data_IF_346759158185
#
_entry.id   IF_346759158185
#
_cell.length_a   1.000
_cell.length_b   1.000
_cell.length_c   1.000
_cell.angle_alpha   90.00
_cell.angle_beta   90.00
_cell.angle_gamma   90.00
#
_symmetry.space_group_name_H-M   'P 1'
#
loop_
_entity.id
_entity.type
_entity.pdbx_description
1 polymer ?
#
# COMPACT_ATOMS: atom_id res chain seq x y z
N UNK A 1 20.48 -6.60 9.93
CA UNK A 1 19.55 -7.62 10.05
C UNK A 1 17.61 -6.71 10.43
N UNK A 2 17.85 -6.57 8.89
CA UNK A 2 16.12 -5.84 9.16
C UNK A 2 15.24 -6.95 9.73
N UNK A 3 14.45 -6.45 11.20
CA UNK A 3 13.80 -7.03 12.05
C UNK A 3 12.65 -7.06 10.84
N UNK A 4 12.37 -8.14 10.30
CA UNK A 4 11.10 -8.95 9.50
C UNK A 4 10.04 -9.44 11.00
N UNK A 5 9.01 -8.79 10.94
CA UNK A 5 8.39 -9.78 11.65
C UNK A 5 7.45 -10.11 10.94
N UNK A 6 7.19 -11.14 11.11
CA UNK A 6 5.80 -12.14 10.97
C UNK A 6 4.31 -11.89 10.47
N UNK A 7 4.27 -10.57 11.82
CA UNK A 7 3.27 -10.39 12.51
C UNK A 7 2.38 -9.42 11.04
N UNK A 8 1.61 -9.38 10.36
CA UNK A 8 1.03 -8.89 9.36
C UNK A 8 0.52 -7.56 9.45
N UNK A 9 0.69 -6.64 10.34
CA UNK A 9 0.41 -5.28 10.76
C UNK A 9 1.94 -4.74 10.78
N UNK A 10 2.69 -5.42 10.84
CA UNK A 10 4.26 -4.98 10.72
C UNK A 10 4.80 -5.31 9.52
N UNK A 11 4.54 -6.61 8.39
CA UNK A 11 4.81 -6.35 7.70
C UNK A 11 4.26 -5.30 6.59
N UNK A 12 3.19 -4.92 6.77
CA UNK A 12 2.26 -3.80 6.28
C UNK A 12 2.62 -2.47 6.22
N UNK A 13 2.69 -2.40 7.46
CA UNK A 13 3.85 -0.96 8.05
C UNK A 13 5.40 -0.84 7.11
N UNK A 14 5.85 -2.19 7.09
CA UNK A 14 7.53 -2.13 6.39
C UNK A 14 7.01 -2.07 4.98
N UNK A 15 6.09 -2.62 4.11
CA UNK A 15 5.57 -2.31 3.06
C UNK A 15 5.10 -0.94 2.64
N UNK A 16 4.64 -0.12 3.25
CA UNK A 16 4.05 1.23 3.18
C UNK A 16 5.35 1.92 3.35
N UNK A 17 6.00 1.77 4.22
CA UNK A 17 8.14 2.48 3.83
C UNK A 17 8.54 2.25 2.45
N UNK A 18 8.93 1.00 2.21
CA UNK A 18 9.12 0.96 0.54
C UNK A 18 8.17 1.56 -0.51
N UNK A 19 6.99 1.58 0.17
CA UNK A 19 6.29 2.05 -1.46
C UNK A 19 6.43 3.57 -1.31
N UNK A 20 6.73 4.36 -0.31
CA UNK A 20 7.03 5.86 -0.28
C UNK A 20 8.67 5.83 -0.78
N UNK A 21 9.50 5.06 0.12
CA UNK A 21 10.84 5.02 -0.84
C UNK A 21 11.13 5.07 -2.14
N UNK A 22 10.11 3.97 -2.76
CA UNK A 22 9.90 4.00 -4.21
C UNK A 22 9.22 5.51 -4.60
N UNK A 23 8.25 5.90 -4.34
CA UNK A 23 7.76 6.98 -4.89
C UNK A 23 8.72 8.01 -5.10
N UNK A 24 9.46 8.26 -3.23
CA UNK A 24 10.35 9.54 -3.66
C UNK A 24 11.77 8.94 -4.39
N UNK A 25 11.86 7.59 -4.88
CA UNK A 25 13.04 7.40 -5.97
C UNK A 25 12.37 7.40 -7.49
N UNK A 26 10.96 7.67 -7.50
CA UNK A 26 10.57 7.84 -9.02
C UNK A 26 10.19 6.67 -9.68
N UNK A 27 9.48 5.18 -9.03
CA UNK A 27 9.28 3.97 -9.52
C UNK A 27 10.48 3.35 -9.53
N UNK A 28 12.06 3.70 -9.42
CA UNK A 28 13.27 3.43 -9.38
C UNK A 28 13.33 1.79 -8.31
N UNK A 29 12.61 2.08 -7.30
CA UNK A 29 12.58 0.49 -6.25
C UNK A 29 11.27 -0.11 -6.41
N UNK A 30 10.38 -0.40 -7.25
CA UNK A 30 9.76 -1.21 -7.83
C UNK A 30 9.75 -2.81 -7.54
N UNK A 31 11.13 -2.85 -8.00
CA UNK A 31 11.51 -4.56 -7.77
C UNK A 31 11.64 -5.11 -6.24
N UNK A 32 11.77 -4.12 -5.69
CA UNK A 32 12.54 -4.33 -4.00
C UNK A 32 11.14 -4.37 -2.88
N UNK A 33 9.47 -3.72 -3.71
CA UNK A 33 8.38 -4.30 -3.14
C UNK A 33 8.11 -5.62 -3.83
N UNK A 34 8.25 -6.01 -5.01
CA UNK A 34 8.11 -7.24 -5.32
C UNK A 34 9.06 -8.81 -4.31
N UNK A 35 10.28 -8.58 -4.34
CA UNK A 35 10.65 -8.87 -3.70
C UNK A 35 10.80 -9.08 -1.83
N UNK A 36 10.34 -7.88 -1.51
CA UNK A 36 9.89 -8.27 -0.29
C UNK A 36 8.39 -9.26 0.16
N UNK A 37 7.38 -9.08 -1.12
CA UNK A 37 6.51 -9.55 -0.86
C UNK A 37 6.34 -11.35 -1.23
N UNK A 38 7.98 -11.42 -2.43
CA UNK A 38 8.53 -12.97 -2.28
C UNK A 38 8.79 -13.04 -0.87
N UNK A 39 9.57 -12.47 -0.34
CA UNK A 39 10.59 -13.20 0.71
C UNK A 39 9.41 -13.60 1.78
N UNK A 40 8.37 -12.26 2.14
CA UNK A 40 7.22 -12.65 2.78
C UNK A 40 6.98 -13.91 2.56
N UNK A 41 6.24 -14.31 1.00
CA UNK A 41 5.38 -15.72 1.45
C UNK A 41 6.25 -16.72 1.70
N UNK A 42 7.84 -16.74 0.99
CA UNK A 42 8.20 -18.20 1.23
C UNK A 42 8.64 -17.95 2.50
N UNK A 43 8.26 -17.36 3.74
CA UNK A 43 8.88 -17.48 4.94
C UNK A 43 7.39 -18.07 5.28
N UNK A 44 6.12 -17.35 5.29
CA UNK A 44 4.85 -17.53 6.07
C UNK A 44 3.21 -18.10 5.46
N UNK A 45 4.12 -18.94 3.79
CA UNK A 45 3.42 -19.29 2.87
C UNK A 45 2.53 -18.00 2.17
N UNK A 46 1.55 -18.71 1.01
CA UNK A 46 0.59 -17.73 0.70
C UNK A 46 -0.72 -17.06 1.16
N UNK A 47 -0.99 -17.86 2.33
CA UNK A 47 -1.84 -17.07 3.08
C UNK A 47 -1.68 -15.92 3.77
N UNK A 48 -0.50 -15.40 4.07
CA UNK A 48 0.13 -14.02 4.60
C UNK A 48 -0.13 -13.04 3.52
N UNK A 49 -1.04 -13.62 2.36
CA UNK A 49 -1.10 -12.19 1.31
C UNK A 49 -2.05 -11.72 1.47
N UNK A 50 -3.50 -12.29 2.29
CA UNK A 50 -5.10 -11.98 2.32
C UNK A 50 -4.68 -11.35 4.22
N UNK A 51 -3.97 -11.83 5.07
CA UNK A 51 -3.42 -11.26 5.65
C UNK A 51 -3.07 -10.07 6.35
N UNK A 52 -2.21 -9.74 5.06
CA UNK A 52 -1.33 -8.45 4.74
C UNK A 52 -2.64 -7.35 3.88
N UNK A 53 -2.86 -8.27 3.27
CA UNK A 53 -4.17 -6.67 2.65
C UNK A 53 -4.98 -6.24 3.73
N UNK A 54 -5.53 -7.15 4.45
CA UNK A 54 -6.93 -6.71 5.64
C UNK A 54 -5.58 -5.99 6.17
N UNK A 55 -4.52 -6.31 6.66
CA UNK A 55 -3.94 -5.15 7.57
C UNK A 55 -3.22 -3.74 6.91
N UNK A 56 -3.39 -3.89 5.55
CA UNK A 56 -2.72 -2.36 4.61
C UNK A 56 -4.38 -1.43 4.73
N UNK A 57 -5.43 -2.59 4.92
CA UNK A 57 -7.19 -1.80 4.57
C UNK A 57 -7.26 -0.85 6.10
N UNK A 58 -6.67 -1.78 7.12
CA UNK A 58 -6.93 -1.03 8.44
C UNK A 58 -6.08 0.29 8.75
N UNK A 59 -4.91 -0.20 8.27
CA UNK A 59 -3.91 1.07 8.65
C UNK A 59 -3.99 2.23 7.34
N UNK A 60 -4.58 1.83 6.66
CA UNK A 60 -5.41 3.06 5.48
C UNK A 60 -5.63 3.75 6.03
N UNK A 61 -7.21 3.16 6.45
CA UNK A 61 -8.67 3.56 7.24
C UNK A 61 -7.72 4.52 8.40
N UNK A 62 -7.44 4.47 9.38
CA UNK A 62 -6.76 4.61 10.98
C UNK A 62 -5.64 5.70 10.13
N UNK A 63 -5.06 5.89 8.93
CA UNK A 63 -4.12 6.98 8.72
C UNK A 63 -5.80 8.00 8.13
N UNK A 64 -6.57 7.05 7.23
CA UNK A 64 -7.39 8.77 6.93
C UNK A 64 -8.57 9.02 8.10
N UNK A 65 -8.63 8.23 9.00
CA UNK A 65 -9.27 8.62 10.19
C UNK A 65 -8.57 9.86 10.70
N UNK A 66 -7.19 10.24 10.87
CA UNK A 66 -6.21 10.62 11.35
C UNK A 66 -6.55 12.35 10.92
N UNK A 67 -6.00 12.29 9.37
CA UNK A 67 -6.00 13.35 8.60
C UNK A 67 -7.47 13.71 8.72
N UNK A 68 -8.63 13.38 9.20
CA UNK A 68 -10.19 13.95 9.16
C UNK A 68 -10.08 14.39 10.57
N UNK A 69 -9.85 14.01 11.56
CA UNK A 69 -9.38 14.45 13.12
C UNK A 69 -8.57 16.24 12.47
N UNK A 70 -7.76 16.01 11.70
CA UNK A 70 -6.62 17.20 11.53
C UNK A 70 -7.21 18.18 10.80
N UNK A 71 -8.16 17.86 10.15
CA UNK A 71 -8.36 19.05 8.70
C UNK A 71 -9.97 19.08 9.08
N UNK A 72 -10.90 18.57 9.63
CA UNK A 72 -12.09 18.49 9.22
C UNK A 72 -12.88 18.05 8.69
N UNK A 73 -12.59 17.69 7.68
CA UNK A 73 -12.98 16.68 6.53
C UNK A 73 -13.53 15.27 6.37
N UNK A 74 -14.38 14.71 6.05
CA UNK A 74 -14.99 13.48 6.27
C UNK A 74 -13.91 12.49 5.72
N UNK A 75 -13.29 11.14 6.27
CA UNK A 75 -12.48 10.53 5.87
C UNK A 75 -12.81 10.23 4.33
N UNK A 76 -13.75 9.65 4.17
CA UNK A 76 -14.61 9.30 2.96
C UNK A 76 -14.41 10.33 1.75
N UNK A 77 -13.81 11.56 2.19
CA UNK A 77 -13.69 12.58 0.78
C UNK A 77 -12.53 12.10 0.67
N UNK A 78 -11.20 11.80 1.53
CA UNK A 78 -10.09 11.18 0.66
C UNK A 78 -10.26 10.01 0.08
N UNK A 79 -10.71 9.09 0.25
CA UNK A 79 -11.02 8.04 0.24
C UNK A 79 -11.71 8.07 -1.81
N UNK A 80 -12.53 9.13 -1.66
CA UNK A 80 -13.24 9.44 -3.34
C UNK A 80 -12.07 9.54 -3.44
N UNK A 81 -10.90 10.67 -3.54
CA UNK A 81 -9.80 10.78 -3.89
C UNK A 81 -9.10 10.24 -4.42
N UNK A 82 -8.82 9.25 -4.19
CA UNK A 82 -8.03 8.04 -4.31
C UNK A 82 -8.70 7.15 -5.28
N UNK A 83 -9.85 6.85 -5.20
CA UNK A 83 -10.73 5.71 -5.91
C UNK A 83 -10.48 6.97 -7.47
N UNK A 84 -10.96 8.21 -7.44
CA UNK A 84 -10.51 8.50 -8.83
C UNK A 84 -9.13 8.72 -9.51
N UNK A 85 -8.07 9.16 -8.45
CA UNK A 85 -7.03 8.89 -9.26
C UNK A 85 -6.53 7.48 -9.70
N UNK A 86 -7.10 6.48 -9.01
CA UNK A 86 -7.33 5.20 -9.61
C UNK A 86 -7.72 4.76 -10.34
N UNK A 87 -9.17 5.39 -10.74
CA UNK A 87 -9.56 5.27 -12.00
C UNK A 87 -9.40 6.08 -13.40
N UNK A 88 -8.73 6.87 -13.06
CA UNK A 88 -8.04 8.04 -14.04
C UNK A 88 -6.24 7.17 -14.64
N UNK A 89 -5.51 6.39 -14.03
CA UNK A 89 -4.93 6.01 -14.29
C UNK A 89 -5.48 4.48 -15.35
N UNK A 90 -6.35 4.00 -15.01
CA UNK A 90 -6.98 3.11 -15.80
C UNK A 90 -7.16 3.11 -16.78
N UNK A 91 -7.45 4.47 -17.31
CA UNK A 91 -7.90 4.92 -18.41
C UNK A 91 -6.88 5.38 -19.56
N UNK A 92 -5.86 5.83 -19.15
CA UNK A 92 -4.36 6.10 -19.17
C UNK A 92 -3.51 4.49 -19.89
N UNK A 93 -3.47 3.29 -18.96
CA UNK A 93 -3.21 2.26 -19.66
C UNK A 93 -3.85 1.72 -20.61
N UNK A 94 -5.61 1.82 -20.76
CA UNK A 94 -6.51 1.06 -21.77
C UNK A 94 -6.06 2.34 -23.19
N UNK A 95 -5.77 3.73 -23.25
CA UNK A 95 -5.45 4.51 -24.41
C UNK A 95 -4.15 4.07 -24.95
N UNK A 96 -3.19 3.79 -24.11
CA UNK A 96 -1.78 3.37 -24.92
C UNK A 96 -1.39 2.15 -25.38
N UNK A 97 -2.88 0.89 -25.25
CA UNK A 97 -2.62 -0.01 -25.92
C UNK A 97 -3.58 -0.15 -26.97
N UNK A 98 -4.22 0.83 -27.53
CA UNK A 98 -4.61 1.03 -28.97
C UNK A 98 -4.13 2.13 -30.05
#
# INVERSE_FOLDING_TARGET
>A
MELFSDRPAMAAAALTRLAAADAEAGGRLAGRLQVYLSDLIVRNGPAIMEQLAIELARQHLASLERLAAATGWPAARYLDDVELAAAMDERRDTETEM
#
